data_IF_225226119159
#
_entry.id   IF_225226119159
#
_cell.length_a   1.000
_cell.length_b   1.000
_cell.length_c   1.000
_cell.angle_alpha   90.00
_cell.angle_beta   90.00
_cell.angle_gamma   90.00
#
_symmetry.space_group_name_H-M   'P 1'
#
loop_
_entity.id
_entity.type
_entity.pdbx_description
1 polymer ?
#
# COMPACT_ATOMS: atom_id res chain seq x y z
N UNK A 1 -5.92 -18.20 9.72
CA UNK A 1 -5.85 -16.87 9.78
C UNK A 1 -5.75 -16.32 10.83
N UNK A 2 -4.91 -15.14 11.65
CA UNK A 2 -5.00 -14.83 12.51
C UNK A 2 -5.83 -13.28 12.80
N UNK A 3 -7.20 -13.15 13.44
CA UNK A 3 -8.05 -12.28 13.65
C UNK A 3 -7.56 -10.75 13.87
N UNK A 4 -6.02 -10.60 13.81
CA UNK A 4 -5.34 -9.78 14.33
C UNK A 4 -4.58 -9.06 13.13
N UNK A 5 -3.71 -10.04 12.31
CA UNK A 5 -3.53 -10.57 11.09
C UNK A 5 -4.66 -9.22 9.94
N UNK A 6 -5.82 -10.37 9.82
CA UNK A 6 -7.14 -9.60 8.95
C UNK A 6 -7.47 -8.23 9.22
N UNK A 7 -7.06 -7.89 10.47
CA UNK A 7 -7.45 -6.42 10.82
C UNK A 7 -6.51 -5.64 10.64
N UNK A 8 -5.53 -5.68 10.57
CA UNK A 8 -4.27 -5.28 10.46
C UNK A 8 -4.32 -4.85 8.42
N UNK A 9 -4.56 -5.97 8.19
CA UNK A 9 -4.49 -5.65 6.66
C UNK A 9 -5.82 -5.01 6.08
N UNK A 10 -6.91 -5.11 6.57
CA UNK A 10 -8.05 -4.32 6.39
C UNK A 10 -7.64 -2.81 6.69
N UNK A 11 -7.15 -2.62 7.61
CA UNK A 11 -6.19 -0.78 8.17
C UNK A 11 -5.84 -0.79 7.07
N UNK A 12 -4.57 -1.26 6.71
CA UNK A 12 -3.84 -1.11 5.40
C UNK A 12 -4.49 -0.71 4.34
N UNK A 13 -5.54 -1.37 3.89
CA UNK A 13 -6.66 -1.09 2.77
C UNK A 13 -6.74 0.28 2.81
N UNK A 14 -7.87 0.57 4.21
CA UNK A 14 -8.85 1.85 4.41
C UNK A 14 -7.40 3.09 4.33
N UNK A 15 -6.45 3.04 5.43
CA UNK A 15 -5.42 4.08 5.25
C UNK A 15 -4.47 4.40 3.55
N UNK A 16 -4.49 3.11 2.90
CA UNK A 16 -3.72 3.64 1.80
C UNK A 16 -4.40 3.74 0.80
N UNK A 17 -5.92 3.46 0.56
CA UNK A 17 -6.84 4.10 0.14
C UNK A 17 -7.39 5.33 0.62
N UNK A 18 -7.48 6.30 1.74
CA UNK A 18 -7.89 7.25 2.31
C UNK A 18 -6.35 7.95 1.59
N UNK A 19 -5.09 7.94 1.96
CA UNK A 19 -4.51 8.69 1.62
C UNK A 19 -3.80 8.74 -0.26
N UNK A 20 -4.36 7.87 -1.20
CA UNK A 20 -3.98 7.79 -2.39
C UNK A 20 -5.66 8.78 -2.81
N UNK A 21 -6.74 8.18 -2.27
CA UNK A 21 -7.89 9.14 -2.75
C UNK A 21 -8.50 10.39 -2.45
N UNK A 22 -8.01 10.90 -1.32
CA UNK A 22 -7.67 12.08 -0.41
C UNK A 22 -6.81 12.78 -1.13
N UNK A 23 -5.58 12.16 -1.62
CA UNK A 23 -4.50 12.95 -2.41
C UNK A 23 -5.27 13.39 -3.62
N UNK A 24 -5.70 12.43 -4.77
CA UNK A 24 -6.53 12.77 -5.97
C UNK A 24 -7.76 13.83 -5.91
N UNK A 25 -8.42 13.58 -4.96
CA UNK A 25 -9.83 14.48 -4.13
C UNK A 25 -9.11 16.31 -4.22
N UNK A 26 -7.77 16.02 -3.37
CA UNK A 26 -7.09 17.24 -2.76
C UNK A 26 -6.64 18.16 -4.14
N UNK A 27 -6.38 17.07 -4.99
CA UNK A 27 -5.67 17.53 -6.13
C UNK A 27 -4.12 18.14 -5.96
N UNK A 28 -3.81 18.32 -4.61
CA UNK A 28 -2.39 18.49 -4.61
C UNK A 28 -2.18 17.46 -3.22
N UNK A 29 -1.02 16.76 -3.12
CA UNK A 29 -0.04 16.02 -1.94
C UNK A 29 0.18 17.50 -0.75
N UNK A 30 -0.17 16.77 0.36
CA UNK A 30 0.29 17.61 1.88
C UNK A 30 0.37 16.29 2.58
N UNK A 31 1.06 17.11 3.87
CA UNK A 31 1.30 16.00 4.68
C UNK A 31 1.02 14.78 5.21
N UNK A 32 -0.72 15.35 5.55
CA UNK A 32 -1.42 14.69 6.28
C UNK A 32 -2.10 12.84 5.28
N UNK A 33 -1.94 13.35 4.10
CA UNK A 33 -1.76 12.10 2.77
C UNK A 33 -0.50 11.50 3.18
N UNK A 34 0.60 11.78 3.41
CA UNK A 34 1.71 11.05 3.65
C UNK A 34 1.68 10.19 4.99
N UNK A 35 1.00 10.78 6.06
CA UNK A 35 1.07 10.04 7.41
C UNK A 35 -0.06 9.05 6.70
N UNK A 36 -0.69 8.74 5.88
CA UNK A 36 -1.77 7.70 5.43
C UNK A 36 -0.97 6.93 4.81
N UNK A 37 -0.26 7.21 4.00
CA UNK A 37 1.01 6.49 3.08
C UNK A 37 1.39 5.85 4.06
N UNK A 38 2.17 6.17 5.34
CA UNK A 38 3.03 5.64 6.24
C UNK A 38 2.00 4.81 7.23
N UNK A 39 1.09 5.05 7.45
CA UNK A 39 0.36 4.26 8.35
C UNK A 39 -0.29 2.97 7.36
N UNK A 40 -0.74 3.25 5.59
CA UNK A 40 -1.01 1.99 5.03
C UNK A 40 -0.16 1.01 4.93
N UNK A 41 1.29 1.78 4.54
CA UNK A 41 2.56 1.16 4.74
C UNK A 41 2.93 -0.41 5.53
N UNK A 42 3.16 0.68 7.09
CA UNK A 42 3.16 -0.05 8.46
C UNK A 42 2.57 -1.71 8.56
N UNK A 43 1.24 -0.92 7.77
CA UNK A 43 -0.14 -1.84 8.51
C UNK A 43 0.37 -3.36 7.68
N UNK A 44 0.55 -2.68 6.04
CA UNK A 44 0.94 -3.97 5.37
C UNK A 44 2.44 -4.65 5.20
N UNK A 45 2.98 -4.14 5.83
CA UNK A 45 4.55 -4.95 6.41
C UNK A 45 4.16 -5.57 7.01
N UNK A 46 3.12 -5.06 8.25
CA UNK A 46 3.12 -5.86 9.88
C UNK A 46 2.19 -7.15 9.34
N UNK A 47 1.35 -6.53 8.95
CA UNK A 47 0.14 -8.01 8.82
C UNK A 47 1.37 -9.17 7.20
N UNK A 48 1.82 -8.42 6.91
CA UNK A 48 2.26 -9.63 5.52
C UNK A 48 3.55 -10.85 6.99
N UNK A 49 3.99 -10.02 7.27
CA UNK A 49 4.99 -10.36 8.09
C UNK A 49 4.17 -11.29 9.20
N UNK A 50 3.00 -10.88 9.92
CA UNK A 50 2.11 -12.15 10.83
C UNK A 50 1.93 -13.05 9.83
N UNK A 51 1.45 -12.78 8.33
CA UNK A 51 0.96 -13.58 7.03
C UNK A 51 2.10 -15.01 7.27
N UNK A 52 3.32 -14.92 7.18
CA UNK A 52 4.96 -15.18 6.65
C UNK A 52 4.91 -15.78 8.09
N UNK A 53 5.21 -15.46 9.15
CA UNK A 53 5.00 -16.54 10.31
C UNK A 53 4.03 -17.55 10.66
N UNK A 54 2.92 -17.22 9.83
CA UNK A 54 1.35 -17.98 10.20
C UNK A 54 2.15 -19.11 9.17
N UNK A 55 2.78 -19.22 7.82
CA UNK A 55 2.28 -20.46 7.00
C UNK A 55 4.14 -20.71 7.53
N UNK A 56 4.86 -20.41 8.03
CA UNK A 56 6.23 -20.49 8.18
C UNK A 56 7.18 -20.55 7.36
N UNK A 57 7.01 -18.90 6.99
CA UNK A 57 8.21 -18.19 5.89
C UNK A 57 7.42 -17.23 4.61
N UNK A 58 8.35 -17.01 3.67
CA UNK A 58 8.00 -16.76 2.49
C UNK A 58 7.55 -18.00 1.68
N UNK A 59 6.40 -17.83 0.87
CA UNK A 59 5.95 -18.48 -0.26
C UNK A 59 6.30 -18.08 -1.19
N UNK A 60 7.24 -18.50 -2.32
CA UNK A 60 7.83 -18.33 -3.59
C UNK A 60 6.26 -18.58 -4.56
N UNK A 61 5.48 -18.12 -4.28
CA UNK A 61 4.44 -18.72 -5.25
C UNK A 61 4.00 -16.96 -5.69
N UNK A 62 2.84 -17.13 -6.75
CA UNK A 62 2.39 -16.00 -7.13
C UNK A 62 2.26 -14.14 -5.86
N UNK A 63 1.22 -15.34 -5.37
CA UNK A 63 1.08 -14.18 -4.00
C UNK A 63 1.97 -13.70 -3.12
N UNK A 64 3.17 -14.41 -2.38
CA UNK A 64 4.07 -13.53 -1.83
C UNK A 64 5.14 -13.26 -2.69
N UNK A 65 5.32 -13.60 -3.85
CA UNK A 65 5.86 -12.80 -4.68
C UNK A 65 5.44 -11.00 -5.36
N UNK A 66 4.13 -10.65 -5.54
CA UNK A 66 3.26 -9.72 -5.91
C UNK A 66 3.17 -8.94 -4.79
N UNK A 67 3.35 -9.70 -3.23
CA UNK A 67 2.93 -8.93 -1.96
C UNK A 67 4.04 -7.63 -2.07
N UNK A 68 5.59 -8.77 -1.99
CA UNK A 68 6.60 -8.13 -1.45
C UNK A 68 6.99 -6.87 -2.55
N UNK A 69 6.72 -7.23 -4.01
CA UNK A 69 6.80 -6.02 -4.98
C UNK A 69 5.83 -5.10 -4.49
N UNK A 70 4.88 -5.16 -3.78
CA UNK A 70 3.83 -4.11 -3.61
C UNK A 70 3.90 -3.41 -2.54
N UNK A 71 4.40 -4.20 -1.18
CA UNK A 71 5.27 -3.19 0.01
C UNK A 71 6.28 -2.75 -0.79
N UNK A 72 7.27 -3.36 -1.73
CA UNK A 72 8.44 -1.83 -2.13
C UNK A 72 8.13 -1.01 -2.76
N UNK A 73 6.84 -1.23 -4.12
CA UNK A 73 6.39 0.25 -4.71
C UNK A 73 5.89 1.26 -3.57
N UNK A 74 5.09 0.53 -2.26
CA UNK A 74 4.72 1.54 -1.67
C UNK A 74 5.61 2.57 -1.02
N UNK A 75 6.87 1.78 -0.30
CA UNK A 75 7.55 2.16 0.15
C UNK A 75 8.66 3.25 -0.64
N UNK A 76 8.63 3.15 -1.86
CA UNK A 76 9.43 3.70 -2.68
C UNK A 76 8.20 5.13 -3.22
N UNK A 77 6.77 4.69 -3.45
CA UNK A 77 5.94 5.77 -3.14
C UNK A 77 5.86 6.89 -2.16
N UNK A 78 5.84 6.52 -0.43
CA UNK A 78 5.92 6.90 0.09
C UNK A 78 7.26 7.87 0.73
N UNK A 79 8.66 7.53 -0.35
CA UNK A 79 9.66 8.23 -0.26
C UNK A 79 9.72 9.78 -0.72
N UNK A 80 9.09 8.76 -2.22
CA UNK A 80 8.98 9.95 -3.28
C UNK A 80 7.86 11.54 -3.18
N UNK A 81 6.61 10.32 -2.16
CA UNK A 81 6.11 11.65 -1.37
C UNK A 81 6.57 12.45 -0.60
N UNK A 82 7.69 11.80 0.24
CA UNK A 82 8.26 12.57 1.57
C UNK A 82 9.64 13.94 0.31
N UNK A 83 10.00 13.00 -0.19
CA UNK A 83 10.77 14.26 -1.37
C UNK A 83 10.05 15.54 -1.69
N UNK A 84 8.61 14.96 -2.65
CA UNK A 84 7.78 16.07 -3.44
C UNK A 84 7.80 17.03 -2.06
N UNK A 85 7.12 16.60 -1.17
CA UNK A 85 6.62 17.41 0.04
C UNK A 85 7.78 18.44 0.90
N UNK A 86 9.26 18.20 0.81
CA UNK A 86 10.37 18.58 1.14
C UNK A 86 10.64 19.50 -0.11
N UNK A 87 10.56 19.53 -1.39
CA UNK A 87 11.16 20.30 -2.29
C UNK A 87 9.85 21.08 -2.39
N UNK A 88 8.71 21.02 -2.29
CA UNK A 88 7.62 21.67 -2.55
C UNK A 88 7.74 22.70 -3.57
N UNK A 89 7.61 21.39 -5.15
CA UNK A 89 7.43 21.78 -6.41
C UNK A 89 6.60 21.56 -6.62
N UNK A 90 5.81 22.69 -6.98
CA UNK A 90 4.05 23.22 -7.20
C UNK A 90 3.42 21.48 -8.23
N UNK A 91 4.60 21.96 -9.60
CA UNK A 91 4.17 21.03 -10.51
C UNK A 91 4.20 18.91 -9.93
N UNK A 92 5.11 18.80 -9.17
CA UNK A 92 5.33 17.46 -8.44
C UNK A 92 3.93 17.50 -7.84
N UNK A 93 3.98 18.60 -7.05
CA UNK A 93 2.83 18.45 -5.77
C UNK A 93 1.07 18.40 -5.98
N UNK A 94 0.97 19.00 -7.13
CA UNK A 94 -0.22 18.72 -7.78
C UNK A 94 -0.50 17.35 -9.24
N UNK A 95 0.70 17.20 -9.62
CA UNK A 95 0.64 15.98 -10.51
C UNK A 95 0.82 14.98 -9.96
N UNK A 96 1.28 14.31 -8.93
CA UNK A 96 1.29 13.15 -8.20
C UNK A 96 0.23 12.29 -7.84
N UNK A 97 -0.70 12.70 -7.69
CA UNK A 97 -1.88 11.81 -7.78
C UNK A 97 -1.86 10.43 -9.01
N UNK A 98 -1.64 11.32 -10.32
CA UNK A 98 -1.32 10.10 -11.04
C UNK A 98 -0.51 8.82 -10.67
N UNK A 99 0.96 9.30 -10.23
CA UNK A 99 1.42 7.97 -9.52
C UNK A 99 0.99 7.41 -8.60
N UNK A 100 0.67 7.93 -7.42
CA UNK A 100 -0.35 7.09 -6.69
C UNK A 100 -1.30 6.46 -6.77
N UNK A 101 -2.18 6.86 -7.58
CA UNK A 101 -3.33 5.64 -8.36
C UNK A 101 -2.80 4.52 -8.79
N UNK A 102 -1.50 4.95 -9.73
CA UNK A 102 -1.07 3.67 -10.31
C UNK A 102 -0.33 2.53 -9.18
N UNK A 103 0.37 3.19 -8.45
CA UNK A 103 0.59 1.80 -7.34
C UNK A 103 -0.45 1.48 -6.07
N UNK A 104 -1.24 2.25 -6.29
CA UNK A 104 -2.39 2.11 -5.73
C UNK A 104 -3.17 0.79 -6.08
N UNK A 105 -3.66 0.76 -7.88
CA UNK A 105 -4.15 -0.35 -8.26
C UNK A 105 -3.45 -1.92 -8.41
N UNK A 106 -1.87 -1.50 -8.91
CA UNK A 106 -0.60 -2.21 -8.79
C UNK A 106 -0.38 -3.16 -6.96
N UNK A 107 -1.00 -2.58 -6.19
CA UNK A 107 -0.95 -2.84 -4.67
C UNK A 107 -2.41 -3.76 -4.39
N UNK A 108 -3.38 -3.41 -4.85
CA UNK A 108 -4.59 -4.03 -4.78
C UNK A 108 -4.42 -5.60 -5.42
N UNK A 109 -3.45 -6.01 -6.56
CA UNK A 109 -3.24 -7.32 -6.90
C UNK A 109 -3.24 -8.10 -5.96
N UNK A 110 -1.75 -8.10 -5.08
CA UNK A 110 -1.62 -9.19 -4.39
C UNK A 110 -2.87 -9.08 -3.21
N UNK A 111 -3.35 -7.88 -2.61
CA UNK A 111 -4.46 -7.91 -1.66
C UNK A 111 -5.30 -8.49 -2.04
N UNK A 112 -5.80 -8.77 -3.32
CA UNK A 112 -6.80 -9.78 -3.76
C UNK A 112 -6.62 -11.10 -4.10
N UNK A 113 -5.25 -11.56 -4.21
CA UNK A 113 -4.85 -12.82 -4.93
C UNK A 113 -5.44 -13.70 -4.17
N UNK A 114 -5.42 -13.78 -2.64
CA UNK A 114 -6.05 -14.98 -1.92
C UNK A 114 -7.22 -15.38 -2.05
N UNK A 115 -8.39 -14.39 -2.36
CA UNK A 115 -9.54 -14.48 -2.77
C UNK A 115 -9.84 -15.09 -4.12
N UNK A 116 -9.00 -14.49 -5.02
CA UNK A 116 -9.41 -14.89 -6.67
C UNK A 116 -9.07 -16.80 -6.27
N UNK A 117 -7.90 -17.05 -5.66
CA UNK A 117 -7.35 -18.14 -5.54
C UNK A 117 -8.57 -19.65 -5.00
N UNK A 118 -9.38 -18.45 -3.68
CA UNK A 118 -9.92 -19.15 -3.41
C UNK A 118 -11.73 -19.09 -4.23
N UNK A 119 -11.72 -18.62 -4.65
CA UNK A 119 -13.05 -18.58 -5.78
C UNK A 119 -12.80 -19.47 -7.29
N UNK A 120 -11.40 -19.65 -7.46
CA UNK A 120 -10.90 -20.51 -8.98
C UNK A 120 -11.00 -22.13 -7.94
N UNK A 121 -11.02 -22.42 -6.88
CA UNK A 121 -11.15 -23.68 -6.47
C UNK A 121 -12.51 -24.45 -5.75
#
# INVERSE_FOLDING_TARGET
MNSSATIIMAAALVFYSIGVWGEKLSGRLKWWHFIFFILGLTCDTWGTGMMFEYVGGMTFDVHGISGLIAIVLMFIHAVWALVVLLKKDEKALTTFHKFSVVVWFIWLIPYFSPMFLAMAN
#
